data_IF_419108667018
#
_entry.id   IF_419108667018
#
_cell.length_a   1.000
_cell.length_b   1.000
_cell.length_c   1.000
_cell.angle_alpha   90.00
_cell.angle_beta   90.00
_cell.angle_gamma   90.00
#
_symmetry.space_group_name_H-M   'P 1'
#
loop_
_entity.id
_entity.type
_entity.pdbx_description
1 polymer ?
#
# COMPACT_ATOMS: atom_id res chain seq x y z
N UNK A 1 1.12 -39.40 9.69
CA UNK A 1 -0.41 -39.13 9.27
C UNK A 1 -0.50 -39.28 7.76
N UNK A 2 -0.88 -40.48 7.35
CA UNK A 2 -0.89 -41.46 6.18
C UNK A 2 -2.47 -40.86 5.54
N UNK A 3 -2.10 -40.95 3.91
CA UNK A 3 -3.37 -41.37 2.76
C UNK A 3 -4.55 -40.61 3.01
N UNK A 4 -4.70 -39.72 3.70
CA UNK A 4 -6.46 -38.58 3.94
C UNK A 4 -6.09 -37.70 3.10
N UNK A 5 -6.96 -37.84 2.06
CA UNK A 5 -6.87 -36.68 0.44
C UNK A 5 -7.58 -35.68 1.41
N UNK A 6 -7.16 -34.64 1.24
CA UNK A 6 -7.64 -33.25 1.61
C UNK A 6 -9.33 -32.82 1.26
N UNK A 7 -9.87 -33.01 1.89
CA UNK A 7 -11.57 -32.93 1.28
C UNK A 7 -11.67 -31.78 1.19
N UNK A 8 -12.18 -31.79 -0.37
CA UNK A 8 -12.57 -30.78 -1.70
C UNK A 8 -12.88 -29.27 -1.46
N UNK A 9 -14.42 -29.31 -0.04
CA UNK A 9 -14.38 -28.47 0.90
C UNK A 9 -14.21 -27.51 1.56
N UNK A 10 -12.85 -28.12 2.10
CA UNK A 10 -11.81 -26.94 2.80
C UNK A 10 -10.97 -26.40 2.20
N UNK A 11 -11.17 -26.33 0.44
CA UNK A 11 -10.11 -25.91 -0.37
C UNK A 11 -11.38 -25.00 -1.45
N UNK A 12 -12.13 -25.04 -1.41
CA UNK A 12 -13.64 -24.58 -2.11
C UNK A 12 -14.00 -22.91 -1.26
N UNK A 13 -13.43 -22.05 -2.10
CA UNK A 13 -14.24 -20.86 -1.70
C UNK A 13 -15.32 -20.16 -2.35
N UNK A 14 -16.00 -19.50 -1.74
CA UNK A 14 -17.31 -18.94 -2.15
C UNK A 14 -16.29 -16.56 -2.54
N UNK A 15 -16.82 -16.48 -4.23
CA UNK A 15 -15.80 -15.42 -4.52
C UNK A 15 -17.02 -14.29 -4.31
N UNK A 16 -16.85 -13.04 -4.07
CA UNK A 16 -18.01 -12.23 -4.27
C UNK A 16 -17.62 -11.18 -5.17
N UNK A 17 -18.19 -10.14 -5.78
CA UNK A 17 -17.32 -9.11 -6.85
C UNK A 17 -18.34 -8.14 -6.05
N UNK A 18 -16.87 -7.05 -5.42
CA UNK A 18 -17.14 -6.08 -4.74
C UNK A 18 -16.68 -4.71 -5.97
N UNK A 19 -17.73 -3.67 -5.61
CA UNK A 19 -17.54 -2.69 -7.11
C UNK A 19 -16.45 -1.79 -6.44
N UNK A 20 -15.32 -1.51 -7.33
CA UNK A 20 -13.84 -0.29 -7.18
C UNK A 20 -14.55 1.15 -7.23
N UNK A 21 -15.77 0.96 -7.74
CA UNK A 21 -16.52 2.45 -7.83
C UNK A 21 -18.04 2.49 -7.90
N UNK A 22 -18.55 3.69 -8.04
CA UNK A 22 -20.10 4.19 -7.70
C UNK A 22 -20.14 3.73 -9.45
N UNK A 23 -21.27 2.84 -10.00
CA UNK A 23 -22.10 2.65 -11.27
C UNK A 23 -20.96 1.79 -12.34
N UNK A 24 -20.05 0.56 -11.44
CA UNK A 24 -19.51 -0.63 -11.75
C UNK A 24 -20.08 -1.35 -12.73
N UNK A 25 -19.96 -1.64 -13.78
CA UNK A 25 -20.78 -2.02 -14.74
C UNK A 25 -19.62 -3.35 -15.79
N UNK A 26 -18.37 -2.99 -15.88
CA UNK A 26 -17.25 -4.13 -16.27
C UNK A 26 -16.64 -4.92 -15.39
N UNK A 27 -16.50 -6.16 -15.89
CA UNK A 27 -15.34 -7.35 -14.81
C UNK A 27 -14.07 -6.57 -14.33
N UNK A 28 -13.25 -5.17 -15.17
CA UNK A 28 -12.44 -4.88 -14.18
C UNK A 28 -12.98 -3.50 -13.46
N UNK A 29 -13.93 -3.26 -13.03
CA UNK A 29 -14.57 -2.25 -12.33
C UNK A 29 -14.82 -3.28 -10.88
N UNK A 30 -14.70 -4.54 -10.96
CA UNK A 30 -15.16 -5.30 -9.49
C UNK A 30 -13.44 -5.77 -9.11
N UNK A 31 -13.50 -6.19 -7.67
CA UNK A 31 -13.05 -6.33 -6.52
C UNK A 31 -13.17 -8.05 -6.27
N UNK A 32 -12.72 -8.69 -6.87
CA UNK A 32 -13.20 -10.58 -6.51
C UNK A 32 -12.68 -10.67 -4.66
N UNK A 33 -13.17 -11.01 -4.00
CA UNK A 33 -13.08 -11.59 -2.40
C UNK A 33 -13.75 -12.92 -2.43
N UNK A 34 -12.73 -13.67 -2.06
CA UNK A 34 -12.84 -15.19 -1.84
C UNK A 34 -12.97 -15.26 -0.46
N UNK A 35 -14.02 -15.76 0.01
CA UNK A 35 -14.62 -16.15 1.34
C UNK A 35 -14.07 -17.78 1.42
N UNK A 36 -13.30 -18.28 1.72
CA UNK A 36 -12.39 -19.39 2.43
C UNK A 36 -12.82 -20.04 3.32
N UNK A 37 -13.47 -21.34 3.52
CA UNK A 37 -13.51 -22.20 4.86
C UNK A 37 -13.09 -21.42 6.15
N UNK A 38 -13.47 -21.42 7.37
CA UNK A 38 -12.87 -20.97 8.75
C UNK A 38 -12.08 -21.96 8.93
N UNK A 39 -12.03 -23.25 8.89
CA UNK A 39 -10.85 -24.39 9.10
C UNK A 39 -9.83 -24.07 8.11
N UNK A 40 -10.16 -23.91 7.14
CA UNK A 40 -8.81 -23.23 6.01
C UNK A 40 -8.08 -22.26 5.84
N UNK A 41 -8.61 -21.19 7.08
CA UNK A 41 -8.27 -20.01 7.32
C UNK A 41 -7.56 -19.90 8.54
N UNK A 42 -7.56 -20.70 9.30
CA UNK A 42 -6.95 -21.09 10.57
C UNK A 42 -5.83 -21.77 10.20
N UNK A 43 -5.72 -22.77 9.51
CA UNK A 43 -4.92 -23.13 9.03
C UNK A 43 -3.90 -23.11 8.50
N UNK A 44 -4.11 -21.51 7.13
CA UNK A 44 -3.28 -21.30 6.22
C UNK A 44 -2.41 -20.04 7.55
N UNK A 45 -3.53 -19.42 8.35
CA UNK A 45 -2.84 -18.52 9.45
C UNK A 45 -1.66 -19.09 10.02
N UNK A 46 -2.04 -20.13 10.42
CA UNK A 46 -0.58 -21.43 11.63
C UNK A 46 0.49 -21.05 10.10
N UNK A 47 0.01 -21.48 9.08
CA UNK A 47 1.32 -22.05 8.23
C UNK A 47 1.98 -20.22 7.83
N UNK A 48 1.08 -19.08 7.69
CA UNK A 48 1.88 -18.53 7.19
C UNK A 48 2.71 -17.94 8.63
N UNK A 49 2.38 -17.98 9.96
CA UNK A 49 2.84 -17.27 11.22
C UNK A 49 4.44 -18.44 10.77
N UNK A 50 4.53 -19.35 10.66
CA UNK A 50 5.26 -20.73 10.89
C UNK A 50 6.60 -20.25 9.81
N UNK A 51 6.24 -19.92 8.39
CA UNK A 51 6.31 -19.52 7.42
C UNK A 51 7.23 -17.82 7.42
N UNK A 52 6.60 -17.22 8.19
CA UNK A 52 7.57 -15.92 8.63
C UNK A 52 8.48 -15.44 9.37
N UNK A 53 8.22 -16.62 10.30
CA UNK A 53 9.02 -16.57 11.62
C UNK A 53 10.28 -17.54 11.09
N UNK A 54 10.15 -18.34 10.09
CA UNK A 54 11.38 -19.16 9.27
C UNK A 54 12.28 -17.54 8.59
N UNK A 55 11.01 -17.53 7.35
CA UNK A 55 11.87 -16.34 6.95
C UNK A 55 12.63 -15.20 7.71
N UNK A 56 11.94 -14.48 8.60
CA UNK A 56 12.82 -13.75 9.89
C UNK A 56 13.79 -13.98 10.40
N UNK A 57 14.09 -15.50 11.33
CA UNK A 57 15.17 -15.79 11.69
C UNK A 57 16.15 -16.25 10.59
N UNK A 58 16.16 -16.26 9.09
CA UNK A 58 17.20 -16.45 8.50
C UNK A 58 17.58 -15.16 7.68
N UNK A 59 16.78 -14.26 7.75
CA UNK A 59 17.04 -13.13 6.98
C UNK A 59 17.09 -12.93 5.97
N UNK A 60 15.62 -13.77 5.22
CA UNK A 60 15.33 -14.05 4.33
C UNK A 60 14.23 -12.52 3.31
N UNK A 61 13.58 -12.39 4.34
CA UNK A 61 12.59 -11.04 3.75
C UNK A 61 13.22 -9.75 4.07
N UNK A 62 13.42 -9.10 1.84
CA UNK A 62 13.96 -7.74 2.18
C UNK A 62 14.09 -6.84 2.84
N UNK A 63 14.60 -6.08 2.86
CA UNK A 63 14.37 -4.64 3.83
C UNK A 63 13.54 -3.64 3.13
N UNK A 64 13.32 -3.75 1.67
CA UNK A 64 12.88 -2.88 0.43
C UNK A 64 11.39 -3.30 0.53
N UNK A 65 11.12 -4.52 0.96
CA UNK A 65 9.34 -4.96 1.20
C UNK A 65 8.96 -4.82 2.27
N UNK A 66 7.79 -3.55 2.26
CA UNK A 66 7.24 -3.21 3.13
C UNK A 66 5.97 -4.00 3.42
N UNK A 67 5.16 -4.49 2.22
CA UNK A 67 4.22 -5.52 2.32
C UNK A 67 3.95 -6.67 2.96
N UNK A 68 3.13 -6.69 3.72
CA UNK A 68 3.13 -8.08 4.92
C UNK A 68 3.89 -8.18 5.86
N UNK A 69 4.62 -6.88 5.71
CA UNK A 69 6.52 -6.87 6.95
C UNK A 69 5.47 -6.32 8.11
N UNK A 70 5.93 -7.15 9.27
CA UNK A 70 5.60 -7.60 10.60
C UNK A 70 6.23 -5.63 11.21
N UNK A 71 5.54 -4.93 11.85
CA UNK A 71 6.16 -3.80 13.22
C UNK A 71 6.49 -2.68 12.11
N UNK A 72 6.04 -2.66 10.58
CA UNK A 72 6.53 -1.55 9.64
C UNK A 72 5.43 -0.47 9.88
N UNK A 73 5.68 0.97 10.08
CA UNK A 73 4.46 2.10 9.94
C UNK A 73 3.97 1.97 8.54
N UNK A 74 4.23 0.69 7.42
CA UNK A 74 3.53 0.25 6.08
C UNK A 74 3.16 1.15 5.23
N UNK A 75 2.64 2.26 4.41
CA UNK A 75 2.60 2.85 3.77
C UNK A 75 2.98 4.30 3.95
N UNK A 76 2.97 4.82 5.07
CA UNK A 76 3.44 5.92 5.49
C UNK A 76 4.88 5.96 6.02
N UNK A 77 5.75 4.60 5.82
CA UNK A 77 7.03 4.64 6.01
C UNK A 77 7.46 4.60 4.53
N UNK A 78 6.93 3.93 3.63
CA UNK A 78 7.23 3.70 2.38
C UNK A 78 7.22 5.12 1.85
N UNK A 79 5.99 6.04 1.74
CA UNK A 79 5.77 7.60 1.45
C UNK A 79 6.96 8.66 2.20
N UNK A 80 7.46 8.16 3.41
CA UNK A 80 8.37 9.07 4.13
C UNK A 80 10.02 8.80 3.24
N UNK A 81 10.28 7.75 3.28
CA UNK A 81 11.51 7.34 2.57
C UNK A 81 11.34 8.12 0.99
N UNK A 82 10.22 8.07 0.37
CA UNK A 82 9.97 8.77 -0.98
C UNK A 82 9.99 9.91 -0.90
N UNK A 83 9.33 10.53 -0.07
CA UNK A 83 9.85 12.10 0.11
C UNK A 83 10.91 12.19 0.59
N UNK A 84 12.05 11.78 1.54
CA UNK A 84 13.18 12.11 1.74
C UNK A 84 14.24 12.07 0.43
N UNK A 85 14.09 10.97 -0.44
CA UNK A 85 14.72 10.73 -1.84
C UNK A 85 14.46 11.96 -2.50
N UNK A 86 13.12 11.69 -2.73
CA UNK A 86 12.76 13.58 -3.92
C UNK A 86 13.62 14.54 -3.00
N UNK A 87 12.94 15.10 -1.38
CA UNK A 87 13.34 16.09 -1.34
C UNK A 87 15.17 16.26 -1.44
N UNK A 88 16.01 15.35 -0.56
CA UNK A 88 17.39 15.47 -1.51
C UNK A 88 17.99 15.26 -2.92
N UNK A 89 17.18 14.88 -3.69
CA UNK A 89 17.61 15.31 -5.01
C UNK A 89 17.13 16.48 -5.58
N UNK A 90 16.45 17.19 -4.95
CA UNK A 90 16.01 18.36 -5.39
C UNK A 90 16.94 19.88 -4.50
N UNK A 91 16.94 19.25 -3.13
CA UNK A 91 17.78 20.16 -2.43
C UNK A 91 19.47 19.87 -2.84
N UNK A 92 20.12 19.07 -3.06
CA UNK A 92 21.16 18.62 -3.52
C UNK A 92 21.26 18.99 -4.73
N UNK A 93 20.80 19.26 -5.45
CA UNK A 93 20.97 19.38 -6.81
C UNK A 93 21.47 18.00 -7.52
N UNK A 94 21.03 17.13 -6.74
CA UNK A 94 21.03 15.21 -7.55
C UNK A 94 20.66 15.03 -8.54
N UNK A 95 20.86 14.16 -9.41
CA UNK A 95 20.01 13.61 -10.53
C UNK A 95 19.20 12.17 -9.77
N UNK A 96 17.96 12.23 -9.98
CA UNK A 96 17.34 10.97 -9.92
C UNK A 96 16.50 10.66 -11.04
N UNK A 97 16.02 9.32 -11.24
CA UNK A 97 15.07 8.95 -12.18
C UNK A 97 14.53 7.93 -11.54
N UNK A 98 13.30 7.58 -11.36
CA UNK A 98 12.37 6.69 -10.69
C UNK A 98 11.10 6.06 -11.81
N UNK A 99 10.51 4.44 -11.41
CA UNK A 99 9.37 4.11 -11.96
C UNK A 99 8.75 3.85 -11.24
N UNK A 100 7.24 3.90 -11.58
CA UNK A 100 6.59 3.20 -10.47
C UNK A 100 5.78 1.96 -11.61
N UNK A 101 6.18 0.82 -11.18
CA UNK A 101 5.53 -0.24 -12.17
C UNK A 101 4.38 -0.87 -11.42
N UNK A 102 3.64 -1.53 -12.14
CA UNK A 102 2.07 -2.31 -11.83
C UNK A 102 2.24 -3.29 -12.25
N UNK A 103 2.00 -4.50 -11.58
CA UNK A 103 1.31 -5.66 -12.07
C UNK A 103 -0.16 -6.02 -12.77
N UNK A 104 -0.40 -6.27 -13.53
CA UNK A 104 -1.89 -6.58 -14.13
C UNK A 104 -1.76 -7.56 -13.77
N UNK A 105 -2.99 -7.50 -13.25
CA UNK A 105 -4.07 -8.50 -11.94
C UNK A 105 -3.26 -9.15 -11.19
N UNK A 106 -2.06 -8.56 -10.65
CA UNK A 106 -1.01 -9.25 -9.93
C UNK A 106 -1.20 -10.34 -8.87
N UNK A 107 -2.44 -10.14 -8.35
CA UNK A 107 -2.82 -11.98 -7.28
C UNK A 107 -3.41 -13.09 -8.03
N UNK A 108 -3.95 -12.39 -9.32
CA UNK A 108 -4.78 -13.34 -9.98
C UNK A 108 -3.43 -13.88 -11.31
N UNK A 109 -2.16 -13.30 -10.94
CA UNK A 109 -1.47 -13.65 -12.11
C UNK A 109 0.00 -14.57 -11.41
N UNK A 110 -0.02 -14.74 -10.37
CA UNK A 110 1.55 -15.51 -9.87
C UNK A 110 0.98 -17.15 -10.11
N UNK A 111 2.24 -17.67 -10.68
CA UNK A 111 2.12 -19.26 -11.23
C UNK A 111 2.43 -19.65 -9.94
N UNK A 112 1.21 -21.73 -9.68
CA UNK A 112 1.77 -22.03 -8.54
C UNK A 112 2.78 -22.85 -8.33
N UNK A 113 3.02 -22.81 -9.64
CA UNK A 113 4.30 -23.40 -9.79
C UNK A 113 5.90 -22.69 -9.27
N UNK A 114 5.68 -21.62 -9.65
CA UNK A 114 6.44 -20.44 -9.15
C UNK A 114 6.83 -20.26 -7.25
N UNK A 115 5.24 -20.00 -7.26
CA UNK A 115 4.68 -20.26 -5.61
C UNK A 115 5.81 -21.25 -5.01
N UNK A 116 5.69 -22.76 -5.34
CA UNK A 116 6.39 -23.73 -4.76
C UNK A 116 7.74 -23.85 -4.58
N UNK A 117 8.06 -23.44 -6.00
CA UNK A 117 9.36 -23.04 -6.16
C UNK A 117 9.89 -22.22 -5.16
N UNK A 118 9.69 -20.99 -4.92
CA UNK A 118 9.58 -19.94 -3.95
C UNK A 118 10.15 -20.67 -2.53
N UNK A 119 8.78 -21.68 -2.21
CA UNK A 119 8.68 -21.77 -0.74
C UNK A 119 9.87 -22.90 -0.87
N UNK A 120 10.66 -23.57 -2.06
CA UNK A 120 11.71 -24.96 -1.98
C UNK A 120 12.82 -23.90 -1.87
N UNK A 121 13.12 -22.83 -2.42
CA UNK A 121 14.51 -21.94 -2.46
C UNK A 121 14.55 -21.15 -1.30
N UNK A 122 14.10 -21.15 -0.31
CA UNK A 122 13.94 -20.20 0.68
C UNK A 122 13.59 -21.56 1.62
N UNK A 123 13.80 -22.77 1.65
CA UNK A 123 13.70 -23.89 2.23
C UNK A 123 12.96 -24.15 3.48
N UNK A 124 11.50 -23.85 3.14
CA UNK A 124 10.87 -24.09 4.18
C UNK A 124 10.36 -25.64 3.94
N UNK A 125 9.72 -26.05 5.60
CA UNK A 125 9.63 -27.49 5.53
C UNK A 125 8.67 -28.24 4.46
N UNK A 126 9.33 -29.20 4.32
CA UNK A 126 8.73 -29.89 2.89
C UNK A 126 7.28 -30.36 3.45
N UNK A 127 7.25 -30.47 4.68
CA UNK A 127 5.44 -30.68 4.80
C UNK A 127 4.41 -29.70 4.41
N UNK A 128 4.88 -28.63 4.70
CA UNK A 128 4.57 -26.98 4.49
C UNK A 128 4.22 -27.04 3.10
N UNK A 129 5.21 -27.42 2.23
CA UNK A 129 5.63 -26.97 0.85
C UNK A 129 4.45 -28.39 0.26
N UNK A 130 4.53 -29.30 0.53
CA UNK A 130 3.80 -30.32 0.28
C UNK A 130 2.06 -30.15 0.48
N UNK A 131 1.98 -29.64 1.64
CA UNK A 131 0.07 -28.97 1.84
C UNK A 131 0.04 -27.64 1.10
N UNK A 132 0.95 -26.85 0.84
CA UNK A 132 0.54 -25.52 -0.27
C UNK A 132 0.37 -25.97 -1.50
N UNK A 133 1.08 -26.71 -2.03
CA UNK A 133 0.82 -28.02 -3.10
C UNK A 133 0.08 -28.53 -3.51
N UNK A 134 -0.70 -29.24 -2.65
CA UNK A 134 -1.92 -30.26 -2.61
C UNK A 134 -3.20 -29.27 -2.79
N UNK A 135 -3.14 -27.90 -1.69
CA UNK A 135 -4.13 -27.22 -1.53
C UNK A 135 -4.53 -26.76 -2.67
N UNK A 136 -3.31 -25.87 -3.23
CA UNK A 136 -3.25 -25.17 -4.71
C UNK A 136 -3.80 -25.93 -5.52
N UNK A 137 -3.40 -27.27 -5.93
CA UNK A 137 -4.21 -28.42 -7.21
C UNK A 137 -5.68 -28.37 -6.81
N UNK A 138 -6.18 -28.64 -5.65
CA UNK A 138 -7.36 -28.05 -5.40
C UNK A 138 -8.61 -27.40 -4.91
N UNK A 139 -7.67 -26.08 -5.48
CA UNK A 139 -8.39 -24.44 -5.19
C UNK A 139 -9.60 -24.22 -6.40
N UNK A 140 -10.97 -24.18 -5.20
CA UNK A 140 -11.30 -23.98 -6.55
C UNK A 140 -12.70 -22.64 -5.74
N UNK A 141 -13.28 -21.86 -6.55
CA UNK A 141 -14.08 -21.29 -5.89
C UNK A 141 -15.96 -20.88 -7.22
N UNK A 142 -16.65 -20.65 -6.43
CA UNK A 142 -18.29 -20.56 -7.09
C UNK A 142 -18.41 -18.83 -6.80
N UNK A 143 -18.18 -18.03 -7.96
CA UNK A 143 -19.04 -16.75 -8.07
C UNK A 143 -20.46 -16.21 -7.94
N UNK A 144 -20.70 -15.86 -6.37
CA UNK A 144 -21.51 -15.18 -5.87
C UNK A 144 -22.25 -14.07 -6.28
N UNK A 145 -23.19 -13.89 -6.96
CA UNK A 145 -23.77 -12.82 -7.31
C UNK A 145 -25.37 -12.55 -6.83
N UNK A 146 -25.43 -11.84 -5.86
CA UNK A 146 -26.95 -12.30 -5.43
C UNK A 146 -27.22 -12.93 -4.70
N UNK A 147 -28.41 -13.64 -5.50
CA UNK A 147 -29.05 -15.19 -4.81
C UNK A 147 -28.51 -15.84 -6.01
N UNK A 148 -27.50 -16.01 -7.18
CA UNK A 148 -27.23 -16.49 -7.97
C UNK A 148 -25.64 -17.33 -7.85
N UNK A 149 -25.47 -18.31 -7.78
CA UNK A 149 -24.06 -19.29 -7.58
C UNK A 149 -23.49 -19.63 -9.17
N UNK A 150 -22.22 -19.56 -9.71
CA UNK A 150 -21.87 -20.12 -10.58
C UNK A 150 -21.49 -21.92 -10.42
N UNK A 151 -21.04 -22.04 -11.57
CA UNK A 151 -20.20 -23.59 -11.50
C UNK A 151 -18.80 -23.59 -10.62
N UNK A 152 -18.74 -24.34 -10.33
CA UNK A 152 -17.25 -24.33 -9.59
C UNK A 152 -16.22 -24.05 -10.55
N UNK A 153 -15.30 -23.21 -9.76
CA UNK A 153 -14.24 -22.51 -11.13
C UNK A 153 -13.00 -22.85 -10.37
N UNK A 154 -12.01 -23.99 -11.28
CA UNK A 154 -10.92 -24.35 -10.41
C UNK A 154 -9.98 -23.08 -10.89
N UNK A 155 -8.95 -22.85 -9.84
CA UNK A 155 -7.87 -21.74 -9.73
C UNK A 155 -6.69 -22.33 -10.25
N UNK A 156 -6.23 -21.95 -11.57
CA UNK A 156 -5.32 -22.97 -11.84
C UNK A 156 -3.81 -22.15 -11.78
N UNK A 157 -4.16 -20.50 -11.42
CA UNK A 157 -3.13 -19.84 -11.30
C UNK A 157 -4.05 -18.41 -10.25
N UNK A 158 -2.55 -17.76 -9.89
CA UNK A 158 -2.75 -16.86 -8.83
C UNK A 158 -3.17 -16.93 -7.31
N UNK A 159 -3.59 -16.72 -6.37
CA UNK A 159 -3.67 -16.54 -5.23
C UNK A 159 -5.12 -16.02 -4.52
N UNK A 160 -5.22 -16.79 -3.22
CA UNK A 160 -7.07 -15.89 -2.93
C UNK A 160 -6.81 -14.90 -2.38
N UNK A 161 -7.95 -13.78 -2.88
CA UNK A 161 -7.90 -12.59 -2.12
C UNK A 161 -8.85 -12.84 -0.56
N UNK A 162 -8.56 -13.38 0.32
CA UNK A 162 -9.04 -13.67 1.14
C UNK A 162 -8.55 -14.19 2.56
N UNK A 163 -7.17 -14.94 1.80
CA UNK A 163 -6.33 -16.28 2.53
C UNK A 163 -5.39 -15.03 3.13
N UNK A 164 -5.17 -15.69 4.48
CA UNK A 164 -4.32 -15.40 5.66
C UNK A 164 -2.78 -15.82 5.09
N UNK A 165 -2.46 -16.71 4.14
CA UNK A 165 -1.24 -16.99 3.67
C UNK A 165 -0.98 -16.72 2.72
N UNK A 166 -2.04 -16.16 1.49
CA UNK A 166 -1.72 -15.67 0.23
C UNK A 166 -1.07 -14.39 0.19
N UNK A 167 -1.03 -13.22 0.87
CA UNK A 167 -0.27 -12.05 0.93
C UNK A 167 1.42 -12.23 0.59
N UNK A 168 1.40 -13.42 2.10
CA UNK A 168 2.90 -13.67 2.34
C UNK A 168 3.42 -14.64 1.06
N UNK A 169 2.83 -15.49 0.40
CA UNK A 169 3.03 -16.61 -0.70
C UNK A 169 3.53 -15.42 -1.96
N UNK A 170 2.72 -14.08 -2.24
CA UNK A 170 3.07 -12.84 -3.08
C UNK A 170 4.03 -12.51 -2.42
N UNK A 171 4.59 -12.08 -1.52
CA UNK A 171 5.48 -11.21 -1.34
C UNK A 171 7.18 -12.25 -1.42
N UNK A 172 6.84 -13.75 -1.40
CA UNK A 172 7.93 -14.60 -1.40
C UNK A 172 8.34 -14.70 -3.03
N UNK A 173 7.16 -14.43 -3.91
CA UNK A 173 7.59 -15.01 -5.11
C UNK A 173 8.49 -13.66 -6.04
N UNK A 174 8.63 -12.27 -5.04
CA UNK A 174 9.28 -11.44 -5.71
C UNK A 174 10.46 -11.04 -4.61
N UNK A 175 10.35 -11.73 -3.74
CA UNK A 175 12.01 -11.61 -2.95
C UNK A 175 13.28 -11.68 -4.28
N UNK A 176 13.33 -12.42 -4.97
CA UNK A 176 14.51 -13.21 -5.56
C UNK A 176 14.41 -11.38 -7.02
N UNK A 177 13.76 -10.57 -7.27
CA UNK A 177 13.50 -9.90 -7.44
C UNK A 177 14.19 -8.60 -6.77
N UNK A 178 13.76 -9.01 -5.71
CA UNK A 178 14.42 -7.49 -4.90
C UNK A 178 16.08 -7.80 -4.59
N UNK A 179 16.29 -9.63 -4.63
CA UNK A 179 17.87 -9.91 -4.37
C UNK A 179 18.64 -8.96 -5.73
N UNK A 180 17.60 -9.96 -6.72
CA UNK A 180 18.35 -9.15 -8.02
C UNK A 180 18.90 -7.10 -8.65
N UNK A 181 18.01 -6.74 -7.97
CA UNK A 181 17.99 -5.31 -7.75
C UNK A 181 19.28 -5.08 -6.95
N UNK A 182 19.41 -5.62 -5.49
CA UNK A 182 20.11 -5.35 -4.36
C UNK A 182 21.80 -5.31 -5.22
N UNK A 183 21.83 -6.68 -5.62
CA UNK A 183 23.37 -7.42 -5.56
C UNK A 183 23.82 -6.24 -6.95
N UNK A 184 23.40 -5.51 -8.16
CA UNK A 184 23.55 -4.99 -9.28
C UNK A 184 24.25 -3.48 -8.20
N UNK A 185 25.10 -2.65 -8.79
CA UNK A 185 25.72 -1.72 -8.07
C UNK A 185 24.97 -0.61 -8.62
N UNK A 186 23.53 -0.43 -8.36
CA UNK A 186 22.85 0.86 -8.55
C UNK A 186 22.23 0.97 -7.35
N UNK A 187 20.98 2.22 -7.47
CA UNK A 187 19.87 2.85 -7.12
C UNK A 187 21.04 4.24 -6.80
N UNK A 188 19.48 5.08 -5.68
CA UNK A 188 19.78 6.41 -5.26
C UNK A 188 20.53 6.50 -4.07
N UNK A 189 21.67 7.07 -3.79
CA UNK A 189 22.58 7.34 -2.56
C UNK A 189 21.97 8.81 -1.59
N UNK A 190 21.10 8.61 -0.61
CA UNK A 190 20.72 9.80 0.05
C UNK A 190 21.65 10.54 0.98
N UNK A 191 22.94 9.84 1.54
CA UNK A 191 23.89 10.59 2.46
C UNK A 191 25.05 9.90 1.27
N UNK A 192 26.39 10.86 1.29
CA UNK A 192 27.22 10.14 0.52
C UNK A 192 28.10 8.92 1.01
N UNK A 193 28.33 8.01 0.63
CA UNK A 193 29.22 6.93 1.16
C UNK A 193 27.83 5.99 1.61
N UNK A 194 26.87 6.48 2.08
CA UNK A 194 26.06 5.08 2.83
C UNK A 194 24.65 4.28 1.34
N UNK A 195 24.10 3.54 2.24
CA UNK A 195 23.42 2.69 0.98
C UNK A 195 22.41 3.03 0.29
N UNK A 196 22.91 2.49 -0.83
CA UNK A 196 22.36 2.76 -2.21
C UNK A 196 20.55 2.64 -1.84
N UNK A 197 19.33 3.28 -2.36
CA UNK A 197 18.03 2.42 -2.63
C UNK A 197 17.86 2.10 -3.72
N UNK A 198 17.61 0.85 -4.31
CA UNK A 198 17.37 0.31 -5.13
C UNK A 198 15.68 0.47 -5.72
N UNK A 199 15.08 -0.02 -4.85
CA UNK A 199 13.51 -0.15 -5.10
C UNK A 199 12.98 -0.19 -3.56
N UNK A 200 11.38 -0.13 -3.43
CA UNK A 200 10.29 -0.35 -2.54
C UNK A 200 9.09 -1.10 -3.19
N UNK A 201 9.04 -2.01 -2.16
CA UNK A 201 7.60 -2.74 -2.70
C UNK A 201 6.44 -2.65 -1.79
N UNK A 202 5.38 -2.43 -2.25
CA UNK A 202 4.31 -2.47 -1.36
C UNK A 202 3.51 -3.35 -1.68
N UNK A 203 3.88 -5.12 -1.28
CA UNK A 203 2.79 -5.98 -1.89
C UNK A 203 3.09 -6.09 -4.05
N UNK A 204 2.20 -5.51 -4.38
CA UNK A 204 2.46 -5.53 -5.86
C UNK A 204 2.81 -4.16 -6.57
N UNK A 205 2.89 -3.04 -5.65
CA UNK A 205 3.37 -2.00 -6.21
C UNK A 205 4.94 -1.75 -6.16
N UNK A 206 5.81 -1.84 -6.93
CA UNK A 206 7.03 -1.55 -7.18
C UNK A 206 7.35 -0.30 -7.69
N UNK A 207 8.48 0.63 -6.57
CA UNK A 207 8.81 1.81 -7.07
C UNK A 207 10.45 1.51 -7.43
N UNK A 208 11.05 2.06 -8.46
CA UNK A 208 12.23 1.78 -8.73
C UNK A 208 13.00 3.19 -8.58
N UNK A 209 13.96 3.51 -7.77
CA UNK A 209 15.20 4.57 -8.02
C UNK A 209 16.58 4.24 -8.61
N UNK A 210 17.07 5.22 -9.10
CA UNK A 210 18.28 5.36 -9.82
C UNK A 210 18.87 6.66 -9.88
N UNK A 211 20.44 6.66 -9.98
CA UNK A 211 21.00 7.86 -10.08
C UNK A 211 20.90 8.33 -11.18
N UNK A 212 20.56 7.72 -12.45
CA UNK A 212 19.72 8.41 -13.72
C UNK A 212 19.58 7.52 -14.57
N UNK A 213 18.54 8.47 -15.52
CA UNK A 213 18.17 7.37 -16.39
C UNK A 213 18.91 6.01 -17.22
N UNK A 214 19.47 5.92 -17.76
CA UNK A 214 20.71 4.79 -18.27
C UNK A 214 20.61 3.49 -17.03
N UNK A 215 20.70 3.61 -15.72
CA UNK A 215 20.56 2.83 -14.38
C UNK A 215 18.95 2.64 -14.31
N UNK A 216 17.87 3.67 -14.63
CA UNK A 216 17.24 3.00 -14.63
C UNK A 216 16.23 2.24 -15.68
N UNK A 217 16.70 2.32 -16.77
CA UNK A 217 16.78 1.22 -17.72
C UNK A 217 17.13 0.18 -17.35
N UNK A 218 18.30 -0.04 -17.08
CA UNK A 218 18.92 -1.12 -16.56
C UNK A 218 18.26 -2.45 -15.48
N UNK A 219 17.91 -1.45 -14.88
CA UNK A 219 16.59 -2.04 -13.81
C UNK A 219 15.69 -2.29 -14.16
N UNK A 220 14.60 -1.41 -14.70
CA UNK A 220 13.82 -1.90 -16.09
C UNK A 220 13.94 -3.06 -16.60
N UNK A 221 14.81 -3.65 -17.68
CA UNK A 221 15.10 -4.47 -17.96
C UNK A 221 15.74 -6.04 -16.87
N UNK A 222 15.69 -5.34 -15.89
CA UNK A 222 16.21 -6.74 -15.00
C UNK A 222 14.55 -7.10 -14.48
N UNK A 223 13.56 -5.95 -14.05
CA UNK A 223 12.33 -6.52 -14.04
C UNK A 223 11.48 -6.86 -14.94
N UNK A 224 11.71 -6.60 -16.11
CA UNK A 224 11.13 -7.44 -17.24
C UNK A 224 11.57 -8.78 -17.57
N UNK A 225 12.77 -8.90 -17.50
CA UNK A 225 13.22 -10.32 -17.48
C UNK A 225 12.66 -11.10 -16.15
N UNK A 226 12.88 -11.05 -15.54
CA UNK A 226 12.79 -11.56 -14.06
C UNK A 226 10.96 -11.63 -14.16
N UNK A 227 10.13 -10.67 -14.77
CA UNK A 227 8.32 -10.89 -14.96
C UNK A 227 8.47 -11.71 -15.77
N UNK A 228 9.12 -11.66 -17.18
CA UNK A 228 8.92 -12.80 -17.91
C UNK A 228 9.23 -14.25 -17.19
N UNK A 229 10.62 -14.48 -16.87
CA UNK A 229 10.66 -15.91 -16.19
C UNK A 229 9.35 -16.21 -15.76
N UNK A 230 8.62 -15.40 -14.75
CA UNK A 230 7.60 -15.90 -13.97
C UNK A 230 6.26 -15.79 -14.58
N UNK A 231 6.11 -15.38 -15.79
CA UNK A 231 5.66 -15.51 -16.47
C UNK A 231 4.08 -14.15 -16.36
N UNK A 232 4.58 -13.39 -15.40
CA UNK A 232 3.92 -11.85 -15.45
C UNK A 232 3.81 -11.05 -15.59
N UNK A 233 2.63 -9.79 -16.17
CA UNK A 233 2.67 -9.04 -17.00
C UNK A 233 2.71 -7.77 -16.38
N UNK A 234 2.97 -6.48 -16.94
CA UNK A 234 3.26 -5.31 -16.28
C UNK A 234 1.86 -4.97 -17.07
N UNK A 235 0.39 -4.05 -16.19
CA UNK A 235 0.08 -2.95 -16.06
C UNK A 235 0.24 -1.64 -16.97
N UNK A 236 1.09 -1.65 -18.18
CA UNK A 236 1.54 -0.51 -19.01
C UNK A 236 0.81 0.81 -18.92
N UNK A 237 -0.35 0.59 -18.65
CA UNK A 237 -0.84 1.93 -18.71
C UNK A 237 -1.25 2.70 -17.49
N UNK A 238 -0.62 2.14 -16.51
CA UNK A 238 -0.40 2.50 -15.04
C UNK A 238 1.22 2.81 -14.61
N UNK A 239 2.06 2.00 -15.48
CA UNK A 239 3.60 2.14 -14.92
C UNK A 239 3.72 3.57 -15.66
N UNK A 240 4.76 4.07 -15.05
CA UNK A 240 5.11 5.68 -15.50
C UNK A 240 6.43 5.48 -14.80
N UNK A 241 7.07 6.64 -15.52
CA UNK A 241 8.73 6.78 -15.32
C UNK A 241 9.18 8.23 -15.06
N UNK A 242 9.86 8.72 -14.28
CA UNK A 242 10.36 10.07 -14.23
C UNK A 242 11.69 10.33 -14.10
N UNK A 243 12.48 11.63 -14.70
CA UNK A 243 13.68 11.78 -14.60
C UNK A 243 14.35 13.08 -14.18
N UNK A 244 14.74 13.27 -13.12
CA UNK A 244 15.46 14.54 -12.59
C UNK A 244 16.76 14.46 -12.71
N UNK A 245 16.99 15.74 -13.42
CA UNK A 245 18.39 16.19 -13.60
C UNK A 245 18.94 17.44 -12.80
N UNK A 246 19.84 17.75 -12.21
CA UNK A 246 20.29 18.61 -10.92
C UNK A 246 19.22 19.15 -10.41
N UNK A 247 18.29 18.16 -9.75
CA UNK A 247 17.07 18.38 -8.42
C UNK A 247 15.89 19.05 -9.31
N UNK A 248 16.20 18.97 -10.74
CA UNK A 248 14.67 20.04 -11.23
C UNK A 248 14.34 19.17 -12.51
N UNK A 249 12.95 18.42 -13.18
CA UNK A 249 12.42 17.78 -13.94
C UNK A 249 13.13 17.41 -15.25
N UNK A 250 13.48 16.89 -15.80
CA UNK A 250 13.75 17.30 -17.12
C UNK A 250 12.64 17.09 -18.14
N UNK A 251 12.45 18.29 -19.11
CA UNK A 251 10.95 18.14 -20.04
C UNK A 251 11.65 17.24 -20.91
N UNK A 252 10.55 16.62 -21.26
CA UNK A 252 10.10 15.87 -22.45
C UNK A 252 10.65 16.76 -23.93
N UNK A 253 11.80 16.09 -24.40
CA UNK A 253 12.43 16.82 -25.58
C UNK A 253 11.01 16.05 -26.61
N UNK A 254 10.57 16.73 -27.78
CA UNK A 254 9.18 16.38 -28.70
C UNK A 254 10.34 15.46 -29.25
N UNK A 255 10.87 14.37 -29.41
CA UNK A 255 10.83 12.88 -29.68
C UNK A 255 10.06 12.00 -29.80
N UNK A 256 9.76 11.66 -30.33
CA UNK A 256 8.38 10.64 -30.58
C UNK A 256 8.80 9.33 -29.84
N UNK A 257 8.17 9.19 -28.35
CA UNK A 257 8.31 7.87 -28.10
C UNK A 257 8.93 6.94 -28.95
N UNK A 258 10.13 6.76 -28.60
CA UNK A 258 10.43 5.71 -29.39
C UNK A 258 9.93 4.14 -29.73
N UNK A 259 9.41 3.30 -30.12
CA UNK A 259 8.85 2.18 -29.57
C UNK A 259 9.63 1.55 -28.84
N UNK A 260 10.87 1.60 -28.69
CA UNK A 260 11.37 0.70 -27.54
C UNK A 260 11.26 1.09 -26.05
N UNK A 261 10.20 2.96 -25.86
CA UNK A 261 10.09 3.23 -24.32
C UNK A 261 8.71 2.12 -23.66
N UNK A 262 9.50 1.28 -23.39
CA UNK A 262 8.67 0.06 -22.61
C UNK A 262 7.75 1.01 -21.46
N UNK A 263 7.87 1.91 -20.95
CA UNK A 263 6.86 2.48 -20.01
C UNK A 263 6.85 4.24 -20.26
N UNK A 264 5.66 4.85 -20.11
CA UNK A 264 5.33 6.25 -20.61
C UNK A 264 6.16 7.28 -19.15
N UNK A 265 6.60 8.16 -19.78
CA UNK A 265 6.88 9.48 -18.89
C UNK A 265 5.88 10.21 -18.60
N UNK A 266 6.03 10.34 -17.47
CA UNK A 266 5.11 10.85 -16.43
C UNK A 266 4.91 12.73 -17.33
N UNK A 267 4.02 12.95 -18.19
CA UNK A 267 3.84 14.64 -18.42
C UNK A 267 4.28 15.66 -17.31
N UNK A 268 4.88 16.61 -17.61
CA UNK A 268 5.15 17.30 -17.05
C UNK A 268 3.54 18.50 -16.49
N UNK A 269 3.57 18.51 -15.09
CA UNK A 269 2.57 18.73 -14.15
C UNK A 269 1.54 17.68 -13.89
N UNK A 270 1.70 16.77 -14.27
CA UNK A 270 1.03 15.78 -14.35
C UNK A 270 1.46 15.09 -12.54
N UNK A 271 0.43 14.16 -11.80
CA UNK A 271 0.58 13.40 -10.79
C UNK A 271 0.26 12.58 -11.10
N UNK A 272 1.47 11.29 -10.25
CA UNK A 272 1.14 10.15 -10.18
C UNK A 272 0.11 9.44 -8.75
N UNK A 273 -0.10 8.25 -8.79
CA UNK A 273 -1.23 8.22 -7.67
C UNK A 273 -0.61 6.98 -6.72
N UNK A 274 0.55 7.60 -5.96
CA UNK A 274 1.01 5.82 -5.19
C UNK A 274 0.78 6.06 -3.76
N UNK A 275 0.33 4.50 -3.32
CA UNK A 275 -0.18 4.32 -2.31
C UNK A 275 -1.34 5.73 -1.69
N UNK A 276 -1.70 6.32 -2.28
CA UNK A 276 -2.86 7.04 -2.35
C UNK A 276 -2.36 8.37 -2.03
N UNK A 277 -1.37 8.71 -1.79
CA UNK A 277 -0.73 10.35 -2.45
C UNK A 277 -0.76 10.52 -3.83
N UNK A 278 -1.09 11.72 -4.19
CA UNK A 278 -0.25 12.42 -5.21
C UNK A 278 0.73 12.38 -5.16
N UNK A 279 1.46 12.25 -6.24
CA UNK A 279 2.92 12.55 -6.72
C UNK A 279 3.31 13.77 -7.87
N UNK A 280 3.80 14.65 -7.72
CA UNK A 280 4.47 15.17 -9.11
C UNK A 280 5.80 16.11 -8.47
N UNK A 281 7.31 15.52 -8.58
CA UNK A 281 8.24 15.90 -8.19
C UNK A 281 8.31 16.81 -6.83
N UNK A 282 7.29 15.97 -6.02
CA UNK A 282 7.40 16.01 -4.49
C UNK A 282 6.14 15.18 -4.01
N UNK A 283 5.80 16.00 -2.76
CA UNK A 283 3.90 15.52 -2.67
C UNK A 283 3.52 16.67 -3.16
N UNK A 284 1.94 16.46 -4.09
CA UNK A 284 1.26 17.44 -4.64
C UNK A 284 0.58 18.15 -3.73
N UNK A 285 0.83 18.93 -2.46
CA UNK A 285 0.05 19.62 -1.30
C UNK A 285 -1.01 20.06 -2.44
N UNK A 286 -0.95 20.71 -3.34
CA UNK A 286 -2.17 21.74 -3.52
C UNK A 286 -3.60 20.88 -3.87
N UNK A 287 -3.32 19.28 -4.66
CA UNK A 287 -4.22 18.65 -5.38
C UNK A 287 -4.28 18.02 -3.56
N UNK A 288 -4.08 17.23 -3.12
CA UNK A 288 -4.15 16.28 -2.00
C UNK A 288 -5.35 17.09 -0.83
N UNK A 289 -4.43 18.47 -0.09
CA UNK A 289 -4.72 19.11 0.74
C UNK A 289 -6.50 19.37 0.34
N UNK A 290 -6.64 19.58 -0.53
CA UNK A 290 -7.95 20.00 -0.52
C UNK A 290 -8.82 18.63 -0.42
N UNK A 291 -8.60 17.81 -1.42
CA UNK A 291 -9.48 16.36 -1.23
C UNK A 291 -9.36 16.10 0.06
N UNK A 292 -8.83 16.19 0.62
CA UNK A 292 -8.41 15.51 2.29
C UNK A 292 -9.46 16.07 2.80
N UNK A 293 -9.49 17.68 2.74
CA UNK A 293 -10.59 18.19 3.82
C UNK A 293 -12.11 17.98 3.64
N UNK A 294 -11.79 18.06 1.87
CA UNK A 294 -13.27 17.52 1.19
C UNK A 294 -13.88 16.09 1.91
N UNK A 295 -13.04 15.29 1.70
CA UNK A 295 -13.08 13.75 2.59
C UNK A 295 -13.75 14.29 3.99
N UNK A 296 -12.67 14.33 4.58
CA UNK A 296 -12.78 14.88 6.27
C UNK A 296 -14.50 15.46 6.61
N UNK A 297 -14.82 16.52 5.86
CA UNK A 297 -15.73 17.57 5.81
C UNK A 297 -16.93 16.55 5.58
N UNK A 298 -16.96 16.04 4.59
CA UNK A 298 -18.09 15.11 4.03
C UNK A 298 -18.23 13.89 5.27
N UNK A 299 -17.70 12.84 5.70
CA UNK A 299 -17.81 12.34 6.66
C UNK A 299 -18.28 12.60 7.78
N UNK A 300 -17.46 13.70 8.49
CA UNK A 300 -17.78 14.35 9.83
C UNK A 300 -19.89 15.13 9.77
N UNK A 301 -20.02 15.43 8.42
CA UNK A 301 -21.66 15.47 8.25
C UNK A 301 -22.16 14.76 7.94
N UNK A 302 -22.40 13.57 7.72
CA UNK A 302 -22.60 12.05 7.62
C UNK A 302 -22.97 11.74 8.84
N UNK A 303 -21.59 11.88 9.54
CA UNK A 303 -21.71 11.29 11.40
C UNK A 303 -22.84 11.89 11.94
N UNK A 304 -23.10 13.15 11.51
CA UNK A 304 -23.72 14.38 12.44
C UNK A 304 -25.01 13.65 12.01
N UNK A 305 -25.19 14.05 10.84
CA UNK A 305 -26.47 13.36 10.72
C UNK A 305 -27.23 12.24 10.70
N UNK A 306 -26.38 11.38 11.13
CA UNK A 306 -26.64 9.84 11.67
C UNK A 306 -27.44 10.06 12.94
N UNK A 307 -28.28 8.88 13.00
CA UNK A 307 -29.36 8.60 14.27
C UNK A 307 -28.62 8.03 15.66
N UNK A 308 -26.70 8.57 15.75
CA UNK A 308 -25.71 8.07 16.77
C UNK A 308 -26.42 8.84 17.64
N UNK A 309 -26.35 8.59 18.92
CA UNK A 309 -26.42 9.54 20.60
C UNK A 309 -25.06 9.91 20.51
N UNK A 310 -25.10 11.40 21.10
CA UNK A 310 -23.76 12.39 20.90
C UNK A 310 -22.76 11.98 21.57
N UNK A 311 -22.37 10.26 22.10
CA UNK A 311 -21.44 9.67 22.58
C UNK A 311 -20.56 9.02 21.49
N UNK A 312 -21.12 7.96 20.65
CA UNK A 312 -21.43 7.63 19.68
C UNK A 312 -20.75 8.42 18.53
N UNK A 313 -21.79 9.80 18.41
CA UNK A 313 -21.08 10.45 17.37
C UNK A 313 -19.78 10.78 17.41
N UNK A 314 -19.31 12.03 18.71
CA UNK A 314 -17.83 11.74 18.77
C UNK A 314 -17.03 10.86 18.76
N UNK A 315 -17.52 10.02 19.28
CA UNK A 315 -16.51 8.72 18.87
C UNK A 315 -16.08 8.05 17.44
N UNK A 316 -17.78 8.17 16.72
CA UNK A 316 -17.28 7.98 15.34
C UNK A 316 -16.29 9.21 14.72
N UNK A 317 -16.42 10.29 15.09
CA UNK A 317 -15.78 10.97 14.49
C UNK A 317 -14.21 11.13 14.22
N UNK A 318 -13.87 10.92 15.94
CA UNK A 318 -12.57 10.34 15.98
C UNK A 318 -11.96 8.75 15.57
N UNK A 319 -12.73 8.10 14.90
CA UNK A 319 -12.79 7.03 14.23
C UNK A 319 -12.53 7.02 13.31
N UNK A 320 -13.42 7.59 12.09
CA UNK A 320 -13.63 7.48 10.53
C UNK A 320 -13.33 8.53 10.19
N UNK A 321 -13.64 10.00 10.59
CA UNK A 321 -12.94 11.19 10.31
C UNK A 321 -11.49 11.56 10.26
N UNK A 322 -11.19 11.87 11.76
CA UNK A 322 -10.41 12.29 12.40
C UNK A 322 -8.94 11.71 11.26
N UNK A 323 -9.13 10.15 10.91
CA UNK A 323 -7.97 9.69 10.53
C UNK A 323 -7.29 10.15 9.06
N UNK A 324 -8.74 10.33 8.26
CA UNK A 324 -8.47 10.78 6.75
C UNK A 324 -7.38 11.79 6.99
N UNK A 325 -7.47 12.69 7.70
CA UNK A 325 -6.87 14.20 7.64
C UNK A 325 -5.33 13.27 8.86
N UNK A 326 -5.49 12.74 9.88
CA UNK A 326 -4.07 11.70 10.33
C UNK A 326 -3.04 11.75 9.44
N UNK A 327 -3.86 10.38 8.10
CA UNK A 327 -2.54 9.97 7.64
C UNK A 327 -1.73 10.86 6.91
N UNK A 328 -2.42 11.75 6.43
CA UNK A 328 -1.42 13.00 5.79
C UNK A 328 -0.06 13.14 6.75
N UNK A 329 -0.32 13.19 8.09
CA UNK A 329 0.75 14.34 8.79
C UNK A 329 2.21 13.55 8.76
N UNK A 330 3.03 14.81 8.09
CA UNK A 330 4.46 14.05 8.20
C UNK A 330 4.64 14.09 6.85
N UNK A 331 3.37 13.63 5.51
CA UNK A 331 3.79 13.68 4.45
C UNK A 331 3.25 14.63 3.96
N UNK A 332 2.16 15.08 4.02
CA UNK A 332 1.55 16.44 3.47
C UNK A 332 2.30 17.85 4.05
N UNK A 333 2.65 18.80 3.71
CA UNK A 333 3.13 20.01 4.47
C UNK A 333 2.05 20.80 4.67
N UNK A 334 1.71 20.72 6.34
CA UNK A 334 0.08 21.35 6.92
C UNK A 334 1.14 22.43 7.83
N UNK A 335 0.13 23.60 7.34
CA UNK A 335 0.96 24.73 8.37
C UNK A 335 -0.24 24.38 9.54
N UNK A 336 0.28 25.36 10.78
CA UNK A 336 -0.21 25.73 11.71
C UNK A 336 -1.80 26.28 11.62
N UNK A 337 -1.70 27.46 10.74
CA UNK A 337 -2.69 27.66 10.34
C UNK A 337 -3.60 27.11 9.96
N UNK A 338 -3.56 25.95 8.94
CA UNK A 338 -4.55 25.31 8.21
C UNK A 338 -4.87 24.34 9.27
N UNK A 339 -4.53 23.70 10.49
CA UNK A 339 -4.56 22.85 11.21
C UNK A 339 -5.67 23.65 12.29
N UNK A 340 -5.18 24.58 12.59
CA UNK A 340 -6.34 25.34 13.39
C UNK A 340 -7.04 25.84 12.97
N UNK A 341 -7.40 26.12 11.37
CA UNK A 341 -8.57 26.14 10.81
C UNK A 341 -9.31 25.14 10.67
N UNK A 342 -8.94 23.64 10.48
CA UNK A 342 -9.38 22.67 10.56
C UNK A 342 -10.26 22.46 11.80
N UNK A 343 -9.60 22.85 12.98
CA UNK A 343 -10.51 22.42 14.22
C UNK A 343 -11.11 23.20 14.53
N UNK A 344 -11.30 24.75 14.31
CA UNK A 344 -12.19 26.12 14.11
C UNK A 344 -13.27 25.34 13.52
N UNK A 345 -13.10 24.96 12.29
CA UNK A 345 -14.44 24.25 11.39
C UNK A 345 -14.95 23.31 12.02
N UNK A 346 -13.96 22.48 12.57
CA UNK A 346 -15.14 21.15 12.50
C UNK A 346 -15.83 21.52 14.37
N UNK A 347 -15.28 22.58 14.89
CA UNK A 347 -16.74 22.80 15.97
C UNK A 347 -17.46 23.58 15.58
N UNK A 348 -17.20 24.50 14.39
CA UNK A 348 -18.23 25.11 13.73
C UNK A 348 -19.73 24.26 13.30
N UNK A 349 -19.03 23.32 12.61
CA UNK A 349 -20.36 22.25 12.11
C UNK A 349 -20.49 21.39 13.54
N UNK A 350 -20.05 20.80 14.58
CA UNK A 350 -20.83 20.20 15.64
C UNK A 350 -21.87 21.27 15.94
N UNK A 351 -21.29 22.64 16.25
CA UNK A 351 -22.06 23.34 16.79
C UNK A 351 -23.39 23.52 15.86
N UNK A 352 -23.48 23.76 14.37
CA UNK A 352 -24.80 23.99 13.78
C UNK A 352 -25.64 22.28 13.94
N UNK A 353 -24.70 21.56 13.88
CA UNK A 353 -25.33 19.98 14.01
C UNK A 353 -26.01 19.91 15.43
N UNK A 354 -26.24 21.05 16.20
CA UNK A 354 -26.51 20.55 17.91
C UNK A 354 -25.64 19.81 18.40
N UNK A 355 -24.35 19.07 18.41
CA UNK A 355 -23.45 18.54 18.53
C UNK A 355 -22.57 19.14 19.55
N UNK A 356 -22.37 20.74 19.96
CA UNK A 356 -21.68 21.18 20.88
C UNK A 356 -22.34 22.54 21.11
N UNK A 357 -22.96 22.88 22.28
CA UNK A 357 -23.61 24.21 22.52
C UNK A 357 -22.22 25.05 22.23
N UNK A 358 -22.50 26.42 21.95
CA UNK A 358 -22.08 27.46 21.44
C UNK A 358 -21.35 28.03 22.51
N UNK A 359 -21.55 28.15 23.38
CA UNK A 359 -20.92 28.41 24.59
C UNK A 359 -20.24 27.27 25.55
N UNK A 360 -20.24 26.33 25.51
CA UNK A 360 -19.33 24.87 25.84
C UNK A 360 -18.09 25.47 25.61
N UNK A 361 -17.33 25.28 27.34
CA UNK A 361 -15.91 25.01 26.99
C UNK A 361 -15.26 24.08 26.14
N UNK A 362 -14.37 24.21 24.80
CA UNK A 362 -13.40 24.22 24.12
C UNK A 362 -12.82 23.11 24.59
N UNK A 363 -11.96 23.47 25.62
CA UNK A 363 -11.48 22.32 26.49
C UNK A 363 -11.60 20.95 26.62
N UNK A 364 -13.03 21.25 27.18
CA UNK A 364 -14.25 20.05 27.60
C UNK A 364 -14.23 18.92 25.83
N UNK A 365 -14.16 19.26 25.28
CA UNK A 365 -14.39 18.73 23.51
C UNK A 365 -13.06 17.36 23.37
N UNK A 366 -12.55 18.08 24.12
CA UNK A 366 -10.85 17.23 23.78
C UNK A 366 -10.86 16.37 25.04
N UNK A 367 -10.72 17.10 26.18
CA UNK A 367 -10.37 15.73 26.99
C UNK A 367 -10.94 14.52 27.17
N UNK A 368 -10.45 13.57 27.66
CA UNK A 368 -10.94 12.60 27.76
C UNK A 368 -12.36 12.28 28.39
N UNK A 369 -13.00 11.26 28.03
CA UNK A 369 -14.30 11.29 29.15
C UNK A 369 -14.08 10.44 30.44
N UNK A 370 -12.87 10.45 30.70
CA UNK A 370 -12.57 9.66 32.05
C UNK A 370 -12.54 10.65 33.01
N UNK A 371 -12.05 11.69 32.24
CA UNK A 371 -12.12 13.40 32.96
C UNK A 371 -13.32 13.93 32.84
N UNK A 372 -13.95 13.63 32.77
CA UNK A 372 -15.22 14.63 32.60
C UNK A 372 -15.08 15.50 31.23
N UNK A 373 -14.60 15.13 30.24
CA UNK A 373 -14.95 15.62 28.79
C UNK A 373 -15.43 14.58 27.65
N UNK A 374 -15.36 14.97 26.70
CA UNK A 374 -16.26 14.47 25.29
C UNK A 374 -14.97 13.58 24.85
N UNK A 375 -13.91 13.94 24.78
CA UNK A 375 -12.97 12.45 23.77
C UNK A 375 -12.78 13.01 22.84
N UNK A 376 -12.96 13.88 21.74
CA UNK A 376 -12.77 14.12 20.39
C UNK A 376 -11.33 14.26 20.64
N UNK A 377 -10.93 13.48 19.12
CA UNK A 377 -9.26 13.82 19.29
C UNK A 377 -9.12 15.13 18.48
N UNK A 378 -8.28 16.07 19.25
CA UNK A 378 -8.00 16.93 18.40
C UNK A 378 -6.90 17.44 17.30
N UNK A 379 -7.16 17.68 16.04
CA UNK A 379 -6.51 17.84 15.03
C UNK A 379 -5.02 18.35 14.98
N UNK A 380 -4.89 19.33 15.77
CA UNK A 380 -3.77 19.84 15.98
C UNK A 380 -2.90 18.64 16.94
N UNK A 381 -3.27 18.36 18.12
CA UNK A 381 -2.59 17.51 19.17
C UNK A 381 -2.19 16.02 18.02
N UNK A 382 -3.10 15.67 16.98
CA UNK A 382 -2.92 14.59 16.36
C UNK A 382 -1.69 14.75 15.70
N UNK A 383 -1.63 15.87 14.88
CA UNK A 383 -0.47 16.41 14.24
C UNK A 383 1.04 16.20 14.91
N UNK A 384 0.86 16.99 15.86
CA UNK A 384 1.94 17.29 16.65
C UNK A 384 2.69 15.59 17.37
N UNK A 385 1.71 14.80 17.30
CA UNK A 385 2.27 13.51 17.99
C UNK A 385 2.92 13.07 16.86
N UNK A 386 2.15 12.52 15.39
CA UNK A 386 2.78 12.58 14.27
C UNK A 386 3.95 12.94 13.38
N UNK A 387 4.38 14.77 14.27
CA UNK A 387 5.58 14.81 13.32
C UNK A 387 6.78 14.19 14.47
N UNK A 388 6.55 14.13 15.84
CA UNK A 388 6.99 13.78 17.51
C UNK A 388 7.88 12.46 17.03
N UNK A 389 6.57 11.49 16.27
CA UNK A 389 7.00 9.88 16.02
C UNK A 389 7.88 10.30 14.88
N UNK A 390 7.66 10.88 13.88
CA UNK A 390 8.59 10.93 12.41
C UNK A 390 9.83 11.21 12.61
N UNK A 391 9.92 12.27 13.99
CA UNK A 391 11.42 12.73 14.14
C UNK A 391 12.42 11.76 14.69
N UNK A 392 11.42 10.64 15.63
CA UNK A 392 12.43 9.35 16.32
C UNK A 392 12.55 8.32 15.00
N UNK A 393 11.95 8.52 14.58
CA UNK A 393 12.55 7.62 12.88
C UNK A 393 13.41 8.12 12.30
N UNK A 394 13.64 9.80 11.98
CA UNK A 394 14.48 10.20 11.21
C UNK A 394 16.26 9.72 11.72
N UNK A 395 16.27 9.40 13.34
CA UNK A 395 17.35 9.27 13.85
C UNK A 395 17.81 7.60 13.74
N UNK A 396 16.86 6.51 12.87
CA UNK A 396 17.57 5.48 12.48
C UNK A 396 17.46 5.48 11.06
N UNK A 397 18.04 6.27 10.26
CA UNK A 397 18.45 6.36 9.01
C UNK A 397 19.49 7.70 9.37
N UNK A 398 20.17 8.00 10.15
CA UNK A 398 21.21 8.48 10.55
C UNK A 398 22.36 8.06 11.12
N UNK A 399 22.48 6.87 11.52
CA UNK A 399 23.80 5.97 12.02
C UNK A 399 24.25 4.99 10.83
#
# INVERSE_FOLDING_TARGET
MGRQEMPEWITTGKTYLLPKKSGAMEPKDFRPITCLPTMYKIITAIIAEKIYGHLRKNNIFPPEQYGCRKGSYGCKEVLLINKLIMASAKQKRKNLSMAWIDYQKAFDSVPHEWIIEALKIYKVDPKITAFCEKSMKNWCTQLEVQKYSSRKIFIKRGIFQGDSLSPLLFCMSLIPLSRQLNIKDQGYELVPGGRKITHMLYMDDLKLYAKNEEELNKMLRTVQTFSSDINMKFGLEKCAKVNIVRGKLKQKQNIEDSEEELIKELDPGSSYKYLGIEENFGIANKEIKPRLKREYFKRLRLILQSELNGRNKITAVGTLAVPVIEYSFGLVDWTKEEITHLDRRTRKILTMNGALHPKADVDRLYVSRKDGGRGLRQIEAAHQNAIIVLCSVRSLFCK
#
